data_IF_648462287353
#
_entry.id   IF_648462287353
#
_cell.length_a   1.000
_cell.length_b   1.000
_cell.length_c   1.000
_cell.angle_alpha   90.00
_cell.angle_beta   90.00
_cell.angle_gamma   90.00
#
_symmetry.space_group_name_H-M   'P 1'
#
loop_
_entity.id
_entity.type
_entity.pdbx_description
1 polymer ?
#
# COMPACT_ATOMS: atom_id res chain seq x y z
N UNK A 1 -101.81 -22.78 -27.67
CA UNK A 1 -100.93 -23.88 -28.06
C UNK A 1 -99.48 -23.75 -27.83
N UNK A 2 -99.02 -24.49 -26.92
CA UNK A 2 -97.73 -25.29 -26.63
C UNK A 2 -96.00 -24.78 -27.27
N UNK A 3 -95.97 -23.83 -26.25
CA UNK A 3 -94.54 -23.56 -26.16
C UNK A 3 -93.37 -24.12 -25.07
N UNK A 4 -92.68 -24.65 -25.73
CA UNK A 4 -91.89 -25.65 -25.29
C UNK A 4 -90.45 -24.93 -23.94
N UNK A 5 -90.14 -24.86 -22.94
CA UNK A 5 -89.28 -24.37 -22.26
C UNK A 5 -87.83 -24.90 -22.27
N UNK A 6 -86.79 -24.42 -22.87
CA UNK A 6 -84.92 -25.23 -23.14
C UNK A 6 -84.38 -24.41 -21.78
N UNK A 7 -84.12 -25.26 -20.89
CA UNK A 7 -83.60 -24.86 -19.63
C UNK A 7 -81.87 -24.98 -20.16
N UNK A 8 -81.38 -23.71 -19.89
CA UNK A 8 -79.44 -23.68 -20.30
C UNK A 8 -79.28 -23.90 -18.87
N UNK A 9 -78.30 -25.07 -18.47
CA UNK A 9 -77.19 -24.96 -17.86
C UNK A 9 -76.28 -24.22 -18.05
N UNK A 10 -75.95 -23.22 -16.78
CA UNK A 10 -74.82 -22.36 -16.86
C UNK A 10 -73.87 -23.18 -16.14
N UNK A 11 -72.50 -23.24 -16.98
CA UNK A 11 -71.21 -24.11 -16.31
C UNK A 11 -70.35 -22.96 -15.91
N UNK A 12 -70.06 -22.56 -14.73
CA UNK A 12 -69.36 -21.51 -13.42
C UNK A 12 -68.26 -22.40 -13.97
N UNK A 13 -66.65 -21.98 -14.24
CA UNK A 13 -65.74 -22.18 -14.44
C UNK A 13 -64.91 -21.51 -13.63
N UNK A 14 -64.47 -22.46 -12.57
CA UNK A 14 -63.47 -21.29 -11.66
C UNK A 14 -62.23 -21.80 -12.20
N UNK A 15 -61.77 -20.35 -12.24
CA UNK A 15 -60.33 -20.03 -12.98
C UNK A 15 -59.45 -19.89 -11.93
N UNK A 16 -58.78 -20.94 -11.12
CA UNK A 16 -58.18 -20.87 -9.94
C UNK A 16 -56.54 -20.52 -10.84
N UNK A 17 -56.92 -19.22 -10.29
CA UNK A 17 -54.72 -18.07 -10.92
C UNK A 17 -54.26 -18.59 -9.76
N UNK A 18 -53.17 -19.50 -9.75
CA UNK A 18 -52.05 -20.06 -9.32
C UNK A 18 -51.01 -18.51 -9.31
N UNK A 19 -51.04 -17.98 -8.28
CA UNK A 19 -49.95 -16.96 -8.17
C UNK A 19 -48.61 -17.20 -7.63
N UNK A 20 -47.84 -17.79 -8.92
CA UNK A 20 -46.67 -18.03 -8.52
C UNK A 20 -45.68 -16.85 -8.11
N UNK A 21 -45.32 -16.98 -7.14
CA UNK A 21 -44.25 -15.86 -6.48
C UNK A 21 -43.23 -16.67 -6.47
N UNK A 22 -42.49 -15.82 -7.58
CA UNK A 22 -41.07 -15.74 -8.02
C UNK A 22 -40.48 -15.10 -6.37
N UNK A 23 -39.95 -16.05 -6.26
CA UNK A 23 -39.12 -15.73 -4.71
C UNK A 23 -37.51 -15.09 -5.84
N UNK A 24 -37.78 -13.58 -5.98
CA UNK A 24 -36.21 -13.15 -6.14
C UNK A 24 -35.19 -13.43 -4.91
N UNK A 25 -34.59 -14.17 -5.52
CA UNK A 25 -33.55 -14.56 -4.21
C UNK A 25 -32.66 -13.42 -4.50
N UNK A 26 -32.29 -12.43 -3.70
CA UNK A 26 -32.05 -11.02 -3.60
C UNK A 26 -29.97 -11.77 -3.75
N UNK A 27 -29.64 -11.42 -4.73
CA UNK A 27 -28.17 -12.01 -5.23
C UNK A 27 -27.20 -10.94 -4.35
N UNK A 28 -26.38 -11.56 -2.96
CA UNK A 28 -25.54 -10.60 -2.23
C UNK A 28 -24.96 -9.69 -3.12
N UNK A 29 -25.33 -8.36 -2.64
CA UNK A 29 -24.87 -7.19 -3.52
C UNK A 29 -23.28 -7.68 -3.15
N UNK A 30 -22.51 -7.55 -4.39
CA UNK A 30 -20.84 -7.35 -4.17
C UNK A 30 -20.94 -6.39 -3.92
N UNK A 31 -19.99 -5.94 -2.20
CA UNK A 31 -19.42 -4.83 -1.70
C UNK A 31 -18.67 -4.01 -2.45
N UNK A 32 -18.57 -3.25 -3.08
CA UNK A 32 -17.70 -1.98 -3.79
C UNK A 32 -16.73 -2.13 -3.74
N UNK A 33 -15.88 -1.85 -4.16
CA UNK A 33 -14.57 -2.18 -4.22
C UNK A 33 -13.96 -0.89 -3.18
N UNK A 34 -13.05 -0.43 -2.39
CA UNK A 34 -12.50 0.01 -1.65
C UNK A 34 -11.63 0.58 -2.43
N UNK A 35 -11.62 1.92 -1.88
CA UNK A 35 -10.57 3.03 -2.18
C UNK A 35 -9.80 2.89 -1.29
N UNK A 36 -8.35 2.59 -1.82
CA UNK A 36 -6.91 2.13 -0.84
C UNK A 36 -5.79 3.26 -1.15
N UNK A 37 -5.40 4.30 -0.35
CA UNK A 37 -4.26 4.85 -0.72
C UNK A 37 -2.76 4.39 0.27
N UNK A 38 -2.29 3.62 -0.12
CA UNK A 38 -1.00 3.39 0.42
C UNK A 38 0.11 3.49 -0.48
N UNK A 39 1.40 3.42 0.58
CA UNK A 39 2.70 3.99 0.54
C UNK A 39 3.60 3.22 -1.00
N UNK A 40 3.99 3.78 -1.61
CA UNK A 40 4.46 2.98 -3.06
C UNK A 40 5.31 1.67 -2.99
N UNK A 41 5.86 1.62 -1.47
CA UNK A 41 6.28 -0.19 -1.26
C UNK A 41 5.41 -1.14 -1.40
N UNK A 42 4.17 -0.70 -1.06
CA UNK A 42 3.18 -2.20 -0.71
C UNK A 42 2.53 -2.05 -1.81
N UNK A 43 2.89 -1.86 -3.06
CA UNK A 43 2.23 -2.10 -4.96
C UNK A 43 1.94 -3.30 -4.86
N UNK A 44 3.42 -3.85 -4.81
CA UNK A 44 2.74 -5.93 -5.28
C UNK A 44 2.44 -6.34 -4.25
N UNK A 45 2.49 -6.42 -3.23
CA UNK A 45 1.90 -7.34 -1.95
C UNK A 45 0.63 -7.16 -1.52
N UNK A 46 0.08 -5.64 -2.01
CA UNK A 46 -1.41 -5.24 -2.18
C UNK A 46 -1.93 -5.93 -3.09
N UNK A 47 -1.64 -5.41 -4.29
CA UNK A 47 -2.37 -6.15 -5.59
C UNK A 47 -2.61 -7.61 -5.75
N UNK A 48 -1.33 -8.38 -4.78
CA UNK A 48 -1.64 -9.43 -4.84
C UNK A 48 -2.36 -10.26 -3.96
N UNK A 49 -2.30 -9.47 -2.85
CA UNK A 49 -3.46 -10.02 -1.70
C UNK A 49 -4.61 -9.80 -2.13
N UNK A 50 -4.94 -8.78 -2.62
CA UNK A 50 -6.04 -8.42 -3.16
C UNK A 50 -6.77 -7.44 -3.81
N UNK A 51 -6.19 -7.90 -5.25
CA UNK A 51 -6.26 -7.29 -6.63
C UNK A 51 -7.69 -6.38 -7.03
N UNK A 52 -8.72 -6.63 -6.00
CA UNK A 52 -9.88 -6.23 -6.26
C UNK A 52 -10.07 -4.67 -6.38
N UNK A 53 -9.40 -4.01 -5.32
CA UNK A 53 -9.84 -2.64 -4.65
C UNK A 53 -8.72 -1.70 -5.61
N UNK A 54 -9.29 -0.85 -5.83
CA UNK A 54 -9.07 0.55 -5.80
C UNK A 54 -7.78 0.99 -4.97
N UNK A 55 -6.88 0.50 -6.04
CA UNK A 55 -5.03 1.09 -5.09
C UNK A 55 -4.81 2.78 -5.81
N UNK A 56 -4.41 3.81 -5.18
CA UNK A 56 -3.37 4.69 -5.33
C UNK A 56 -2.16 4.38 -4.48
N UNK A 57 -1.21 4.51 -5.27
CA UNK A 57 0.18 4.09 -4.52
C UNK A 57 1.14 5.24 -5.02
N UNK A 58 1.53 5.90 -3.94
CA UNK A 58 2.48 6.93 -3.96
C UNK A 58 3.50 7.34 -2.60
N UNK A 59 3.96 8.25 -2.51
CA UNK A 59 4.55 8.83 -1.53
C UNK A 59 3.85 9.13 -0.32
N UNK A 60 3.82 8.71 0.85
CA UNK A 60 3.07 8.61 1.94
C UNK A 60 2.89 9.86 2.53
N UNK A 61 3.72 10.88 2.52
CA UNK A 61 3.76 12.32 2.63
C UNK A 61 2.65 13.06 1.48
N UNK A 62 2.46 12.54 0.11
CA UNK A 62 1.48 12.89 -1.21
C UNK A 62 0.71 12.35 -0.62
N UNK A 63 -0.02 11.30 -0.44
CA UNK A 63 -1.17 10.66 0.30
C UNK A 63 -1.85 11.50 1.24
N UNK A 64 -1.08 11.36 2.47
CA UNK A 64 -1.21 12.61 3.46
C UNK A 64 -1.99 13.69 3.04
N UNK A 65 -1.38 14.69 2.25
CA UNK A 65 -1.95 15.31 1.66
C UNK A 65 -3.24 15.44 1.14
N UNK A 66 -3.13 14.54 0.35
CA UNK A 66 -4.75 14.09 -0.55
C UNK A 66 -5.76 13.74 0.77
N UNK A 67 -5.50 13.03 1.41
CA UNK A 67 -6.27 12.69 2.58
C UNK A 67 -7.01 13.80 3.30
N UNK A 68 -6.19 14.32 3.55
CA UNK A 68 -6.33 15.71 4.28
C UNK A 68 -6.71 17.18 3.47
N UNK A 69 -6.72 17.08 2.36
CA UNK A 69 -7.84 17.88 1.22
C UNK A 69 -9.27 17.33 1.13
N UNK A 70 -9.29 15.90 1.65
CA UNK A 70 -10.99 15.20 1.60
C UNK A 70 -11.10 14.58 -0.06
N UNK A 71 -9.62 14.27 -0.26
CA UNK A 71 -9.72 12.60 -1.68
C UNK A 71 -10.65 11.43 -0.34
N UNK A 72 -11.44 10.95 -1.59
CA UNK A 72 -12.73 10.15 -1.42
C UNK A 72 -11.73 8.44 -0.76
N UNK A 73 -11.35 7.81 0.38
CA UNK A 73 -10.64 7.27 0.28
C UNK A 73 -11.17 6.22 1.82
N UNK A 74 -11.30 5.33 1.73
CA UNK A 74 -11.19 4.02 2.64
C UNK A 74 -10.31 3.46 3.69
N UNK A 75 -9.41 3.56 3.02
CA UNK A 75 -7.79 3.09 4.13
C UNK A 75 -6.25 3.85 3.63
N UNK A 76 -6.01 3.96 4.39
CA UNK A 76 -4.24 4.53 4.08
C UNK A 76 -3.78 3.63 5.07
N UNK A 77 -2.30 3.19 4.16
CA UNK A 77 -1.46 2.47 4.94
C UNK A 77 -0.01 3.26 4.26
N UNK A 78 0.65 3.26 5.29
CA UNK A 78 1.81 4.86 5.12
C UNK A 78 3.07 3.67 6.16
N UNK A 79 4.20 4.22 4.93
CA UNK A 79 5.74 3.31 5.10
C UNK A 79 6.34 4.46 6.34
N UNK A 80 5.59 5.14 7.20
CA UNK A 80 6.08 5.75 8.61
C UNK A 80 5.01 6.13 9.22
N UNK A 81 4.79 6.27 10.58
CA UNK A 81 3.42 6.20 11.78
C UNK A 81 3.81 8.27 11.44
N UNK A 82 4.51 8.93 11.61
CA UNK A 82 4.33 10.05 11.48
C UNK A 82 3.14 10.89 10.25
N UNK A 83 2.64 10.54 9.19
CA UNK A 83 1.80 10.02 8.07
C UNK A 83 0.27 9.81 9.03
N UNK A 84 0.34 8.51 9.53
CA UNK A 84 -0.78 8.09 9.87
C UNK A 84 -1.45 8.61 11.49
N UNK A 85 -0.21 9.26 12.28
CA UNK A 85 -0.25 9.71 13.30
C UNK A 85 -0.56 11.61 13.10
N UNK A 86 -0.02 12.14 12.05
CA UNK A 86 -0.83 13.04 12.09
C UNK A 86 -1.96 13.35 11.50
N UNK A 87 -2.55 12.61 10.49
CA UNK A 87 -4.02 12.40 10.44
C UNK A 87 -5.22 11.99 11.70
N UNK A 88 -4.57 10.81 12.35
CA UNK A 88 -5.13 11.00 13.36
C UNK A 88 -5.96 11.73 14.37
N UNK A 89 -4.14 12.55 14.58
CA UNK A 89 -4.20 13.65 15.71
C UNK A 89 -5.72 15.22 15.63
N UNK A 90 -5.89 14.69 13.77
CA UNK A 90 -6.60 15.57 13.19
C UNK A 90 -8.12 15.03 12.84
N UNK A 91 -8.53 13.96 13.82
CA UNK A 91 -9.59 13.06 13.37
C UNK A 91 -10.15 12.71 12.03
N UNK A 92 -9.24 12.54 11.05
CA UNK A 92 -9.74 12.41 9.85
C UNK A 92 -9.41 10.87 9.88
N UNK A 93 -8.62 9.85 10.28
CA UNK A 93 -8.22 8.74 10.41
C UNK A 93 -8.50 7.84 12.04
N UNK A 94 -9.10 6.61 11.94
CA UNK A 94 -9.03 5.82 12.95
C UNK A 94 -7.90 5.64 13.63
N UNK A 95 -7.55 5.10 14.77
CA UNK A 95 -6.61 4.78 15.42
C UNK A 95 -5.74 4.10 14.69
N UNK A 96 -4.51 4.28 14.23
CA UNK A 96 -3.59 3.81 13.63
C UNK A 96 -3.32 2.40 14.20
N UNK A 97 -2.86 1.16 13.30
CA UNK A 97 -2.39 0.32 13.95
C UNK A 97 -0.72 -0.49 12.93
N UNK A 98 0.35 -0.45 13.45
CA UNK A 98 1.20 -0.94 13.36
C UNK A 98 1.23 -2.48 12.57
N UNK A 99 1.49 -2.48 11.14
CA UNK A 99 0.84 -3.99 10.96
C UNK A 99 2.20 -4.51 10.43
N UNK A 100 3.51 -4.08 9.82
CA UNK A 100 4.84 -4.50 9.51
C UNK A 100 6.06 -3.03 9.47
N UNK A 101 6.94 -3.96 9.31
CA UNK A 101 8.31 -3.06 9.42
C UNK A 101 9.25 -3.53 7.84
N UNK A 102 10.15 -2.72 7.72
CA UNK A 102 11.16 -2.87 7.24
C UNK A 102 12.58 -2.64 6.92
N UNK A 103 13.28 -2.83 6.33
CA UNK A 103 14.74 -2.12 6.37
C UNK A 103 15.17 -1.00 5.03
N UNK A 104 15.57 -0.51 5.41
CA UNK A 104 16.58 0.62 4.00
C UNK A 104 17.58 -0.45 3.95
N UNK A 105 17.80 -0.20 2.61
CA UNK A 105 19.11 -0.75 1.47
C UNK A 105 20.12 0.63 0.58
N UNK A 106 21.13 0.37 0.45
CA UNK A 106 21.47 0.96 -0.60
C UNK A 106 21.70 0.04 -1.96
N UNK A 107 21.12 0.42 -3.15
CA UNK A 107 20.90 -0.01 -4.18
C UNK A 107 21.94 0.52 -5.32
N UNK A 108 22.52 -0.19 -6.19
CA UNK A 108 22.97 0.41 -7.53
C UNK A 108 22.79 -0.70 -8.89
N UNK A 109 23.34 -0.24 -9.93
CA UNK A 109 23.07 -0.54 -10.83
C UNK A 109 23.51 -2.05 -11.33
N UNK A 110 23.20 -3.23 -11.67
CA UNK A 110 23.39 -4.63 -11.64
C UNK A 110 25.12 -4.51 -12.03
N UNK A 111 25.23 -3.48 -13.13
CA UNK A 111 26.57 -3.93 -13.63
C UNK A 111 27.85 -2.96 -12.84
N UNK A 112 26.89 -2.47 -11.73
CA UNK A 112 28.11 -1.05 -11.04
C UNK A 112 29.28 -0.38 -11.97
N UNK A 113 28.88 0.36 -12.29
CA UNK A 113 30.06 1.79 -13.55
C UNK A 113 30.94 1.89 -12.18
N UNK A 114 29.95 2.72 -11.01
CA UNK A 114 30.69 3.52 -9.78
C UNK A 114 31.55 2.89 -9.23
N UNK A 115 31.55 1.34 -9.30
CA UNK A 115 32.26 0.21 -8.70
C UNK A 115 31.76 0.70 -6.94
N UNK A 116 30.71 1.10 -6.75
CA UNK A 116 30.16 0.67 -5.14
C UNK A 116 30.25 -0.07 -4.80
N UNK A 117 30.82 -0.42 -3.59
CA UNK A 117 30.49 -1.73 -2.93
C UNK A 117 30.56 -1.55 -1.17
N UNK A 118 30.64 -0.76 -0.99
CA UNK A 118 29.78 -0.08 0.45
C UNK A 118 29.26 1.23 0.69
N UNK A 119 28.64 1.30 1.46
CA UNK A 119 27.92 2.67 1.98
C UNK A 119 28.95 3.85 1.95
N UNK A 120 29.99 3.49 2.33
CA UNK A 120 31.23 4.49 2.55
C UNK A 120 31.85 5.06 1.07
N UNK A 121 31.59 4.30 0.06
CA UNK A 121 32.40 4.65 -1.46
C UNK A 121 31.65 5.76 -1.72
N UNK A 122 30.50 6.02 -0.94
CA UNK A 122 29.76 7.37 -1.13
C UNK A 122 30.32 8.53 -1.26
N UNK A 123 31.84 8.25 0.00
CA UNK A 123 32.27 9.20 0.29
C UNK A 123 33.17 9.85 -0.79
N UNK A 124 34.13 8.97 -1.45
CA UNK A 124 35.09 8.83 -1.86
C UNK A 124 35.00 8.79 -3.29
N UNK A 125 34.62 8.07 -3.76
CA UNK A 125 34.01 8.42 -5.36
C UNK A 125 32.95 9.07 -5.91
N UNK A 126 33.06 9.21 -7.11
CA UNK A 126 31.78 10.29 -7.69
C UNK A 126 30.70 9.51 -8.39
N UNK A 127 30.10 10.03 -7.24
CA UNK A 127 28.61 9.23 -8.17
C UNK A 127 27.38 9.88 -7.95
N UNK A 128 26.38 9.73 -9.21
CA UNK A 128 25.30 10.30 -9.19
C UNK A 128 24.26 9.80 -7.76
N UNK A 129 24.13 10.30 -7.06
CA UNK A 129 22.92 9.64 -6.46
C UNK A 129 21.44 10.06 -6.13
N UNK A 130 20.37 9.38 -6.12
CA UNK A 130 19.39 9.86 -5.92
C UNK A 130 18.61 9.16 -4.69
N UNK A 131 17.70 9.88 -4.53
CA UNK A 131 17.13 9.39 -3.39
C UNK A 131 15.97 10.45 -3.48
N UNK A 132 14.65 9.74 -2.06
CA UNK A 132 13.47 9.99 -1.72
C UNK A 132 13.63 11.42 -1.40
N UNK A 133 12.35 12.71 -1.72
CA UNK A 133 12.44 13.96 -1.36
C UNK A 133 12.31 13.63 0.56
N UNK A 134 12.93 14.20 1.10
CA UNK A 134 13.18 14.47 2.72
C UNK A 134 11.83 14.77 3.60
N UNK A 135 10.79 14.67 2.87
CA UNK A 135 9.19 14.42 3.29
C UNK A 135 8.29 13.05 2.79
N UNK A 136 9.26 12.22 1.91
CA UNK A 136 8.76 10.99 1.79
C UNK A 136 9.63 9.86 2.65
N UNK A 137 8.99 8.79 3.39
CA UNK A 137 8.99 8.10 4.59
C UNK A 137 10.78 7.45 4.44
N UNK A 138 10.65 7.56 2.93
CA UNK A 138 12.04 6.71 2.49
C UNK A 138 13.20 7.56 2.24
N UNK A 139 12.94 8.96 2.08
CA UNK A 139 14.23 10.06 2.34
C UNK A 139 13.98 9.99 3.62
N UNK A 140 13.74 10.55 4.50
CA UNK A 140 13.55 10.94 5.49
C UNK A 140 14.26 10.01 6.85
N UNK A 141 14.30 8.48 6.36
CA UNK A 141 15.24 7.41 6.61
C UNK A 141 16.31 7.31 6.60
N UNK A 142 16.23 7.38 4.80
CA UNK A 142 17.95 7.95 4.07
C UNK A 142 18.32 9.33 4.55
N UNK A 143 18.02 10.09 4.98
CA UNK A 143 18.50 11.26 6.15
C UNK A 143 19.56 10.98 7.30
N UNK A 144 18.62 10.05 8.10
CA UNK A 144 18.91 9.38 9.61
C UNK A 144 20.23 8.15 9.55
N UNK A 145 20.00 7.55 8.06
CA UNK A 145 21.10 6.68 7.90
C UNK A 145 22.26 7.47 8.02
N UNK A 146 22.43 8.70 6.66
CA UNK A 146 23.62 9.30 6.36
C UNK A 146 24.10 9.92 7.90
N UNK A 147 23.22 10.79 8.89
CA UNK A 147 23.65 11.30 9.42
C UNK A 147 24.40 10.26 10.35
N UNK A 148 23.61 9.02 11.14
CA UNK A 148 24.00 7.87 11.96
C UNK A 148 25.30 7.56 11.78
N UNK A 149 25.86 7.98 10.14
CA UNK A 149 27.18 6.47 9.72
C UNK A 149 28.09 7.85 9.02
N UNK A 150 27.89 9.36 9.73
CA UNK A 150 28.67 10.47 9.52
C UNK A 150 28.98 10.53 8.13
N UNK A 151 27.99 10.48 6.92
CA UNK A 151 27.94 10.75 5.93
C UNK A 151 27.14 12.05 5.37
N UNK A 152 26.63 12.78 6.07
CA UNK A 152 25.85 13.60 5.71
C UNK A 152 26.49 14.21 4.00
N UNK A 153 27.31 14.38 3.89
CA UNK A 153 28.20 15.50 3.52
C UNK A 153 28.14 14.75 1.64
N UNK A 154 27.67 13.22 1.84
CA UNK A 154 27.22 12.71 0.54
C UNK A 154 25.90 13.38 -0.15
N UNK A 155 25.29 14.56 0.27
CA UNK A 155 24.11 15.16 0.04
C UNK A 155 24.29 15.98 -0.94
N UNK A 156 25.57 16.51 -0.83
CA UNK A 156 25.54 17.29 -2.31
C UNK A 156 26.07 16.39 -3.28
N UNK A 157 25.98 15.35 -3.53
CA UNK A 157 25.77 14.61 -4.88
C UNK A 157 24.53 14.15 -5.30
N UNK A 158 23.57 14.42 -4.67
CA UNK A 158 22.32 14.28 -5.52
C UNK A 158 22.20 14.96 -6.14
N UNK A 159 21.70 13.92 -7.12
CA UNK A 159 21.13 14.76 -8.01
C UNK A 159 19.84 14.55 -8.74
N UNK A 160 19.08 14.16 -8.05
CA UNK A 160 17.73 14.15 -7.98
C UNK A 160 17.06 13.57 -6.75
N UNK A 161 15.66 13.94 -6.24
CA UNK A 161 15.29 14.16 -5.19
C UNK A 161 13.64 13.47 -5.73
N UNK A 162 13.31 12.04 -5.07
CA UNK A 162 11.82 11.50 -5.96
C UNK A 162 10.69 11.88 -4.79
N UNK A 163 9.54 11.55 -5.91
CA UNK A 163 8.30 11.67 -5.07
C UNK A 163 7.91 10.64 -4.42
N UNK A 164 8.20 9.60 -4.35
CA UNK A 164 8.58 8.23 -3.42
C UNK A 164 9.80 7.54 -4.22
N UNK A 165 9.39 6.10 -3.55
CA UNK A 165 10.70 5.27 -3.33
C UNK A 165 11.25 4.15 -4.81
N UNK A 166 9.39 4.26 -4.96
CA UNK A 166 9.80 3.49 -6.46
C UNK A 166 10.25 3.92 -7.83
N UNK A 167 10.42 5.32 -7.47
CA UNK A 167 10.93 6.64 -8.77
C UNK A 167 12.49 6.44 -8.67
N UNK A 168 12.92 6.35 -7.15
CA UNK A 168 14.23 6.17 -6.59
C UNK A 168 14.44 4.49 -7.43
N UNK A 169 13.98 3.80 -7.44
CA UNK A 169 14.69 2.45 -7.40
C UNK A 169 14.01 2.01 -9.05
N UNK A 170 13.77 3.07 -10.29
CA UNK A 170 13.57 3.05 -11.37
C UNK A 170 14.64 3.32 -12.21
N UNK A 171 14.85 4.42 -11.36
CA UNK A 171 16.34 4.98 -11.94
C UNK A 171 17.45 4.22 -11.48
N UNK A 172 17.43 3.93 -10.79
CA UNK A 172 18.42 2.79 -10.98
C UNK A 172 18.46 1.83 -11.47
N UNK A 173 17.41 0.87 -11.62
CA UNK A 173 17.58 0.00 -12.33
C UNK A 173 17.76 0.63 -13.91
N UNK A 174 17.30 1.45 -14.47
CA UNK A 174 17.51 1.99 -15.50
C UNK A 174 18.99 2.51 -15.54
N UNK A 175 19.42 2.23 -15.22
CA UNK A 175 21.23 2.98 -15.12
C UNK A 175 21.64 4.36 -14.86
N UNK A 176 20.25 5.20 -14.96
CA UNK A 176 20.27 6.88 -14.68
C UNK A 176 21.25 7.24 -13.48
N UNK A 177 21.02 6.47 -12.81
CA UNK A 177 21.70 6.74 -11.05
C UNK A 177 22.61 5.60 -10.82
N UNK A 178 23.88 5.86 -10.20
CA UNK A 178 25.15 5.12 -10.13
C UNK A 178 24.31 4.29 -8.32
N UNK A 179 23.87 5.09 -7.59
CA UNK A 179 23.15 4.99 -6.23
C UNK A 179 21.57 5.05 -5.68
N UNK A 180 21.16 4.52 -5.01
CA UNK A 180 20.07 4.96 -4.44
C UNK A 180 19.81 4.21 -3.29
N UNK A 181 19.02 5.24 -2.36
CA UNK A 181 18.65 4.51 -1.18
C UNK A 181 16.94 4.22 -1.28
N UNK A 182 16.85 2.51 -1.03
CA UNK A 182 15.27 2.33 -1.15
C UNK A 182 15.24 1.60 -0.34
N UNK A 183 13.64 0.94 0.12
CA UNK A 183 13.66 -0.70 1.07
C UNK A 183 14.26 -1.79 0.49
N UNK A 184 14.15 -2.86 1.38
CA UNK A 184 14.77 -3.79 0.65
C UNK A 184 13.70 -4.81 -0.46
N UNK A 185 12.27 -4.49 0.03
CA UNK A 185 11.28 -4.73 -0.79
C UNK A 185 10.82 -4.18 -2.01
N UNK A 186 11.86 -2.82 -2.35
CA UNK A 186 11.60 -2.57 -3.97
C UNK A 186 12.94 -2.84 -4.69
N UNK A 187 13.64 -3.49 -3.73
CA UNK A 187 14.67 -3.89 -4.90
C UNK A 187 14.51 -5.17 -5.13
N UNK A 188 13.58 -6.30 -4.63
CA UNK A 188 13.68 -7.66 -4.65
C UNK A 188 13.04 -7.79 -6.09
N UNK A 189 11.56 -6.99 -6.54
CA UNK A 189 10.91 -7.27 -7.76
C UNK A 189 12.25 -7.06 -9.17
N UNK A 190 13.25 -6.19 -9.00
CA UNK A 190 14.17 -5.69 -9.84
C UNK A 190 15.53 -6.72 -9.89
N UNK A 191 15.90 -7.14 -9.02
CA UNK A 191 17.30 -7.69 -8.27
C UNK A 191 17.75 -8.34 -9.60
N UNK A 192 17.35 -8.42 -10.68
CA UNK A 192 17.86 -8.43 -12.25
C UNK A 192 18.69 -7.41 -12.79
N UNK A 193 17.96 -6.39 -12.82
CA UNK A 193 18.80 -5.12 -12.98
C UNK A 193 19.49 -4.38 -11.86
N UNK A 194 19.17 -4.77 -10.18
CA UNK A 194 20.44 -4.25 -9.03
C UNK A 194 21.08 -4.80 -8.43
N UNK A 195 22.03 -4.71 -7.47
CA UNK A 195 22.59 -5.01 -6.14
C UNK A 195 22.54 -4.43 -5.50
N UNK A 196 22.25 -5.20 -4.05
CA UNK A 196 22.08 -4.70 -2.97
C UNK A 196 23.04 -4.50 -1.95
N UNK A 197 23.39 -2.99 -1.58
CA UNK A 197 24.39 -3.08 -0.51
C UNK A 197 24.00 -3.06 0.51
N UNK A 198 24.52 -3.96 2.07
CA UNK A 198 23.54 -3.70 2.98
C UNK A 198 24.15 -2.48 3.51
N UNK A 199 23.39 -1.99 4.62
CA UNK A 199 23.49 -0.65 5.23
C UNK A 199 23.77 -1.54 6.71
N UNK A 200 24.88 -0.94 7.35
CA UNK A 200 25.50 -1.79 8.76
C UNK A 200 23.83 -1.55 9.76
N UNK A 201 24.05 -2.64 10.92
CA UNK A 201 22.83 -2.35 11.24
C UNK A 201 23.27 -1.45 12.61
N UNK A 202 23.83 -1.00 13.19
CA UNK A 202 23.72 -0.04 13.89
C UNK A 202 22.88 1.42 13.15
N UNK A 203 22.76 1.42 12.03
CA UNK A 203 22.36 2.57 11.21
C UNK A 203 21.04 2.29 10.86
N UNK A 204 20.73 1.12 10.84
CA UNK A 204 19.39 1.14 10.43
C UNK A 204 18.53 1.98 11.72
N UNK A 205 17.29 2.80 11.03
CA UNK A 205 15.66 3.33 11.40
C UNK A 205 14.98 2.21 11.88
N UNK A 206 14.35 2.68 12.53
CA UNK A 206 12.70 1.64 12.87
C UNK A 206 11.93 2.27 11.83
N UNK A 207 12.49 1.61 10.51
CA UNK A 207 10.93 1.47 9.78
C UNK A 207 9.32 0.68 10.00
N UNK A 208 8.53 1.06 10.17
CA UNK A 208 7.42 1.03 10.66
C UNK A 208 6.19 1.43 9.57
N UNK A 209 5.65 0.22 9.51
CA UNK A 209 4.17 0.87 8.56
C UNK A 209 3.14 0.68 9.21
N UNK A 210 2.02 1.86 8.97
CA UNK A 210 1.04 2.10 9.96
C UNK A 210 -0.04 2.15 8.77
N UNK A 211 -1.01 1.70 9.28
CA UNK A 211 -2.69 1.35 8.57
C UNK A 211 -3.85 2.18 9.31
N UNK A 212 -4.87 2.44 8.53
CA UNK A 212 -5.53 3.70 9.56
C UNK A 212 -6.81 3.19 8.31
N UNK A 213 -8.22 3.09 9.14
CA UNK A 213 -9.46 3.56 7.97
C UNK A 213 -9.63 5.03 8.61
N UNK A 214 -10.33 5.47 7.18
CA UNK A 214 -10.65 6.79 6.99
C UNK A 214 -12.23 6.76 8.01
N UNK A 215 -11.85 7.87 8.82
CA UNK A 215 -13.20 8.16 9.87
C UNK A 215 -14.69 8.24 9.54
N UNK A 216 -14.80 9.44 8.15
CA UNK A 216 -15.95 9.19 7.40
C UNK A 216 -15.90 8.33 6.60
N UNK A 217 -15.20 7.29 6.08
CA UNK A 217 -15.09 6.26 5.31
C UNK A 217 -17.07 5.72 5.35
N UNK A 218 -17.65 5.77 3.90
CA UNK A 218 -18.91 5.24 3.92
C UNK A 218 -18.73 4.05 3.81
N UNK A 219 -18.01 2.98 3.86
CA UNK A 219 -17.42 2.09 3.79
C UNK A 219 -16.62 0.73 4.63
N UNK A 220 -17.08 1.97 5.82
CA UNK A 220 -16.26 1.61 7.40
C UNK A 220 -16.23 -0.28 7.46
N UNK A 221 -16.89 -0.57 7.50
CA UNK A 221 -17.59 -1.97 8.16
C UNK A 221 -16.08 -2.32 6.97
N UNK A 222 -16.36 -2.38 5.84
CA UNK A 222 -15.90 -3.24 4.75
C UNK A 222 -14.52 -2.57 5.00
N UNK A 223 -13.48 -1.67 5.02
CA UNK A 223 -12.18 -1.12 5.50
C UNK A 223 -11.72 -2.04 6.48
N UNK A 224 -12.56 -1.67 7.64
CA UNK A 224 -12.34 -2.38 9.17
C UNK A 224 -11.92 -3.98 8.59
N UNK A 225 -12.58 -4.85 7.80
CA UNK A 225 -12.76 -5.99 7.10
C UNK A 225 -10.91 -6.45 6.24
N UNK A 226 -11.14 -5.43 5.70
CA UNK A 226 -9.43 -5.26 4.74
C UNK A 226 -8.63 -5.16 5.92
N UNK A 227 -8.67 -4.18 6.84
CA UNK A 227 -7.37 -4.20 7.65
C UNK A 227 -7.22 -5.38 8.41
N UNK A 228 -8.09 -6.34 9.15
CA UNK A 228 -7.93 -7.11 9.60
C UNK A 228 -7.62 -8.48 9.00
N UNK A 229 -7.76 -8.68 7.37
CA UNK A 229 -7.64 -9.14 6.79
C UNK A 229 -5.43 -9.22 6.57
N UNK A 230 -5.35 -8.20 6.14
CA UNK A 230 -3.63 -7.25 6.43
C UNK A 230 -2.77 -7.70 7.76
N UNK A 231 -3.76 -7.85 9.11
CA UNK A 231 -3.24 -8.34 9.93
C UNK A 231 -3.31 -9.63 10.82
N UNK A 232 -4.39 -10.25 8.96
CA UNK A 232 -4.39 -11.95 9.80
C UNK A 232 -2.99 -12.48 9.26
N UNK A 233 -2.97 -13.95 9.43
CA UNK A 233 -2.03 -14.93 9.09
C UNK A 233 -1.76 -14.74 7.51
N UNK A 234 -2.89 -14.61 7.01
CA UNK A 234 -3.01 -14.54 5.45
C UNK A 234 -2.10 -13.43 4.80
N UNK A 235 -2.49 -12.39 5.29
CA UNK A 235 -2.02 -10.81 5.33
C UNK A 235 -0.43 -10.87 5.49
N UNK A 236 -0.35 -11.33 7.01
CA UNK A 236 1.43 -11.73 7.61
C UNK A 236 2.42 -12.51 6.67
N UNK A 237 1.93 -13.62 6.03
CA UNK A 237 2.68 -14.60 5.40
C UNK A 237 3.09 -13.74 3.92
N UNK A 238 1.91 -13.50 3.46
CA UNK A 238 2.16 -12.38 2.38
C UNK A 238 3.26 -11.10 1.98
N UNK A 239 3.54 -10.47 3.20
CA UNK A 239 4.00 -9.44 3.97
C UNK A 239 5.67 -10.08 3.79
N UNK A 240 5.48 -11.12 4.54
CA UNK A 240 6.69 -11.89 4.84
C UNK A 240 6.95 -12.30 3.42
N UNK A 241 6.81 -12.99 2.68
CA UNK A 241 7.18 -13.53 1.36
C UNK A 241 7.65 -11.73 0.08
N UNK A 242 6.65 -10.96 0.70
CA UNK A 242 6.82 -9.92 -0.53
C UNK A 242 8.40 -9.49 0.27
N UNK A 243 8.93 -9.80 1.68
CA UNK A 243 10.56 -9.66 2.57
C UNK A 243 9.83 -8.55 3.20
N UNK A 244 8.93 -8.14 3.95
CA UNK A 244 8.86 -7.38 4.90
C UNK A 244 8.92 -8.00 6.46
N UNK A 245 9.24 -7.11 7.05
CA UNK A 245 9.44 -7.94 8.39
C UNK A 245 8.60 -7.64 9.11
N UNK A 246 8.62 -9.08 10.12
CA UNK A 246 7.41 -9.14 10.88
C UNK A 246 7.01 -8.46 12.00
N UNK A 247 6.09 -7.75 12.84
CA UNK A 247 5.64 -7.25 14.07
C UNK A 247 6.86 -7.83 15.05
N UNK A 248 7.66 -6.41 15.33
CA UNK A 248 8.37 -7.00 16.81
C UNK A 248 7.44 -7.33 17.70
N UNK A 249 6.97 -8.49 18.27
CA UNK A 249 6.68 -8.63 19.53
C UNK A 249 6.83 -7.60 20.66
N UNK A 250 5.15 -7.70 20.82
CA UNK A 250 5.10 -6.91 22.16
C UNK A 250 6.53 -7.32 23.17
N UNK A 251 6.76 -6.44 23.43
CA UNK A 251 7.71 -6.39 24.38
C UNK A 251 6.75 -6.38 26.35
N UNK A 252 6.43 -7.77 26.35
CA UNK A 252 5.84 -8.42 27.37
C UNK A 252 6.51 -7.64 28.82
#
# INVERSE_FOLDING_TARGET
MRGRLLAIAGLVAVVASAWLTSGATARPSATPPLTIYAAASLTEVFKALDGAQHFSFAGSNALETQIRNGAPVDVFASAAPLNTQRLFKAGIVDKPVTFTANRLALIVPKSNPAGIRSIYDLRSKPVKLVVAAPAVPAGGYTLSVLRKMGLSSVLSKVVSRESDVKAVTGKVALGQADAGFVYVTDARPVSDQVSVIRIPARAHPRVRYEIAVVSKSPNKTAAQAWVRMILSAKGQTALKHAGFLPLPKASS
#
